data_IF_245877397008
#
_entry.id   IF_245877397008
#
_cell.length_a   1.000
_cell.length_b   1.000
_cell.length_c   1.000
_cell.angle_alpha   90.00
_cell.angle_beta   90.00
_cell.angle_gamma   90.00
#
_symmetry.space_group_name_H-M   'P 1'
#
loop_
_entity.id
_entity.type
_entity.pdbx_description
1 polymer ?
#
# COMPACT_ATOMS: atom_id res chain seq x y z
N UNK A 1 -10.76 7.26 -26.64
CA UNK A 1 -10.84 7.56 -25.15
C UNK A 1 -9.54 8.31 -24.47
N UNK A 2 -9.59 9.41 -23.75
CA UNK A 2 -8.76 9.94 -22.99
C UNK A 2 -7.39 9.61 -22.25
N UNK A 3 -6.24 9.44 -21.86
CA UNK A 3 -6.33 8.83 -21.06
C UNK A 3 -6.60 9.76 -19.25
N UNK A 4 -7.12 11.17 -19.63
CA UNK A 4 -7.93 11.77 -18.21
C UNK A 4 -9.13 10.84 -18.32
N UNK A 5 -10.02 10.26 -19.10
CA UNK A 5 -10.91 9.53 -18.70
C UNK A 5 -10.71 8.30 -17.95
N UNK A 6 -9.82 7.81 -18.30
CA UNK A 6 -9.40 6.66 -17.23
C UNK A 6 -8.90 6.36 -16.00
N UNK A 7 -7.74 7.89 -15.80
CA UNK A 7 -7.44 8.35 -14.49
C UNK A 7 -8.77 8.90 -13.87
N UNK A 8 -9.99 9.48 -13.93
CA UNK A 8 -11.22 9.74 -13.55
C UNK A 8 -12.00 8.64 -12.81
N UNK A 9 -11.93 7.86 -13.97
CA UNK A 9 -12.59 6.53 -13.32
C UNK A 9 -11.58 6.16 -12.21
N UNK A 10 -10.06 5.97 -12.18
CA UNK A 10 -9.60 5.36 -11.09
C UNK A 10 -9.77 6.33 -9.85
N UNK A 11 -9.98 7.10 -10.16
CA UNK A 11 -9.90 8.64 -8.94
C UNK A 11 -11.56 8.70 -8.41
N UNK A 12 -12.51 8.39 -9.17
CA UNK A 12 -13.61 7.63 -8.85
C UNK A 12 -14.11 6.61 -7.70
N UNK A 13 -13.24 5.98 -7.86
CA UNK A 13 -13.02 4.40 -7.08
C UNK A 13 -12.17 4.70 -5.64
N UNK A 14 -11.07 5.03 -6.03
CA UNK A 14 -10.12 5.74 -5.16
C UNK A 14 -9.87 7.30 -5.26
N UNK A 15 -10.47 8.13 -4.44
CA UNK A 15 -10.41 9.70 -4.41
C UNK A 15 -8.91 9.52 -4.03
N UNK A 16 -8.28 10.80 -4.98
CA UNK A 16 -6.71 11.45 -4.04
C UNK A 16 -7.26 12.19 -2.83
N UNK A 17 -8.37 12.60 -2.51
CA UNK A 17 -8.62 13.34 -1.30
C UNK A 17 -8.28 12.22 0.46
N UNK A 18 -8.31 10.72 -0.42
CA UNK A 18 -7.79 9.91 0.57
C UNK A 18 -6.60 9.79 1.01
N UNK A 19 -5.40 9.98 0.23
CA UNK A 19 -4.29 10.01 0.68
C UNK A 19 -3.74 10.33 1.91
N UNK A 20 -2.63 10.19 2.30
CA UNK A 20 -2.43 10.84 3.43
C UNK A 20 -1.36 12.51 3.07
N UNK A 21 -1.59 12.86 3.98
CA UNK A 21 -0.62 14.58 4.17
C UNK A 21 0.92 14.64 3.30
N UNK A 22 1.50 13.73 3.95
CA UNK A 22 2.72 13.49 3.09
C UNK A 22 2.78 12.70 2.04
N UNK A 23 2.12 12.59 1.31
CA UNK A 23 2.17 11.72 0.20
C UNK A 23 2.01 12.28 -1.24
N UNK A 24 1.81 11.88 -2.35
CA UNK A 24 1.98 12.63 -3.67
C UNK A 24 1.53 11.32 -4.86
N UNK A 25 0.10 11.27 -4.42
CA UNK A 25 -0.76 9.86 -5.21
C UNK A 25 -1.15 10.69 -6.69
N UNK A 26 -1.35 10.28 -7.64
CA UNK A 26 -1.84 10.79 -8.80
C UNK A 26 -0.99 11.45 -9.79
N UNK A 27 -0.68 12.50 -10.54
CA UNK A 27 0.22 12.43 -12.03
C UNK A 27 1.43 13.06 -11.05
N UNK A 28 2.18 11.71 -11.55
CA UNK A 28 3.75 11.99 -11.76
C UNK A 28 4.22 12.82 -12.59
N UNK A 29 3.96 12.94 -13.75
CA UNK A 29 4.70 13.19 -15.46
C UNK A 29 3.58 13.07 -16.80
N UNK A 30 3.93 13.99 -17.39
CA UNK A 30 2.87 13.26 -19.14
C UNK A 30 1.82 13.94 -19.03
N UNK A 31 1.24 14.11 -20.55
CA UNK A 31 0.13 14.74 -20.48
C UNK A 31 -1.35 13.99 -20.64
N UNK A 32 -2.27 14.11 -19.87
CA UNK A 32 -3.48 13.25 -19.42
C UNK A 32 -4.59 13.43 -20.89
N UNK A 33 -4.36 14.47 -21.73
CA UNK A 33 -5.03 14.84 -22.89
C UNK A 33 -4.64 13.90 -23.94
N UNK A 34 -3.65 13.53 -24.30
CA UNK A 34 -3.50 12.17 -24.95
C UNK A 34 -5.04 11.14 -25.19
N UNK A 35 -4.74 10.45 -26.18
CA UNK A 35 -5.66 9.09 -26.58
C UNK A 35 -4.59 8.19 -26.00
N UNK A 36 -5.47 7.35 -25.26
CA UNK A 36 -4.76 5.75 -24.40
C UNK A 36 -4.26 4.70 -25.81
N UNK A 37 -2.86 4.67 -25.56
CA UNK A 37 -2.61 3.27 -26.80
C UNK A 37 -2.85 1.86 -25.37
N UNK A 38 -2.42 2.21 -24.45
CA UNK A 38 -2.71 1.23 -23.37
C UNK A 38 -2.15 1.39 -22.33
N UNK A 39 -2.01 0.28 -21.17
CA UNK A 39 -1.93 0.99 -19.56
C UNK A 39 -1.01 0.01 -19.11
N UNK A 40 -0.38 0.13 -18.53
CA UNK A 40 1.02 -0.84 -18.00
C UNK A 40 0.79 -0.58 -16.22
N UNK A 41 0.31 -1.51 -15.58
CA UNK A 41 0.32 -1.48 -14.07
C UNK A 41 1.67 -2.09 -13.56
N UNK A 42 1.98 -1.56 -12.30
CA UNK A 42 3.15 -2.27 -12.12
C UNK A 42 2.68 -1.85 -10.25
N UNK A 43 3.82 -2.31 -9.39
CA UNK A 43 4.13 -1.85 -8.08
C UNK A 43 4.80 -0.58 -7.91
N UNK A 44 6.23 -0.63 -9.03
CA UNK A 44 7.33 0.44 -8.56
C UNK A 44 7.78 0.73 -9.81
N UNK A 45 7.98 2.15 -9.97
CA UNK A 45 8.49 2.50 -11.46
C UNK A 45 10.20 2.21 -11.19
N UNK A 46 10.23 1.53 -12.62
CA UNK A 46 11.79 1.26 -13.16
C UNK A 46 12.17 1.94 -14.20
N UNK A 47 13.19 1.57 -15.02
CA UNK A 47 13.84 1.88 -16.02
C UNK A 47 13.03 0.88 -17.07
N UNK A 48 13.02 -0.31 -16.40
CA UNK A 48 12.73 -1.90 -17.35
C UNK A 48 11.08 -1.65 -17.30
N UNK A 49 10.44 -0.89 -16.05
CA UNK A 49 8.90 -0.89 -16.44
C UNK A 49 8.31 0.19 -17.60
N UNK A 50 9.79 1.34 -17.63
CA UNK A 50 9.14 2.24 -18.87
C UNK A 50 9.58 2.01 -20.12
N UNK A 51 10.72 0.89 -20.41
CA UNK A 51 10.76 -0.08 -21.30
C UNK A 51 10.16 -1.05 -22.14
N UNK A 52 9.58 -1.37 -20.88
CA UNK A 52 8.10 -2.63 -21.37
C UNK A 52 7.21 -1.49 -21.63
N UNK A 53 6.68 -0.72 -21.15
CA UNK A 53 5.27 0.14 -21.42
C UNK A 53 5.74 0.50 -23.07
N UNK A 54 7.43 1.45 -23.47
CA UNK A 54 7.67 1.66 -24.57
C UNK A 54 7.37 0.36 -25.69
N UNK A 55 8.07 -0.58 -25.07
CA UNK A 55 7.88 -1.75 -26.53
C UNK A 55 6.56 -2.39 -26.07
N UNK A 56 5.49 -2.79 -25.36
CA UNK A 56 4.33 -2.77 -25.41
C UNK A 56 3.29 -1.77 -25.74
N UNK A 57 3.75 -0.45 -26.62
CA UNK A 57 2.91 0.80 -27.32
C UNK A 57 2.02 1.20 -26.03
N UNK A 58 2.08 0.91 -24.54
CA UNK A 58 1.15 1.25 -23.58
C UNK A 58 2.19 2.78 -22.97
N UNK A 59 0.66 3.73 -23.21
CA UNK A 59 1.41 5.19 -23.13
C UNK A 59 0.49 5.77 -21.55
N UNK A 60 0.49 4.91 -20.99
CA UNK A 60 0.05 5.49 -19.01
C UNK A 60 0.65 3.82 -18.63
N UNK A 61 1.32 4.81 -17.69
CA UNK A 61 1.45 3.72 -16.46
C UNK A 61 1.33 3.65 -15.00
N UNK A 62 0.25 3.22 -14.76
CA UNK A 62 0.07 2.92 -13.16
C UNK A 62 0.43 2.59 -11.79
N UNK A 63 1.14 2.85 -11.02
CA UNK A 63 2.32 2.53 -10.40
C UNK A 63 1.20 2.61 -9.00
N UNK A 64 1.99 1.68 -7.90
CA UNK A 64 1.48 2.05 -6.71
C UNK A 64 1.98 3.43 -6.13
N UNK A 65 3.55 2.44 -5.70
CA UNK A 65 4.63 3.86 -4.95
C UNK A 65 4.81 5.36 -6.10
N UNK A 66 4.58 6.40 -5.51
CA UNK A 66 4.72 7.65 -6.54
C UNK A 66 6.53 7.52 -6.59
N UNK A 67 6.79 7.99 -8.27
CA UNK A 67 8.20 7.93 -8.62
C UNK A 67 8.95 9.38 -7.98
N UNK A 68 7.62 10.51 -7.41
CA UNK A 68 7.97 11.63 -7.07
C UNK A 68 7.83 12.08 -5.80
N UNK A 69 8.66 11.32 -4.60
CA UNK A 69 7.89 11.97 -3.49
C UNK A 69 9.01 12.50 -2.14
N UNK A 70 8.27 12.80 -1.27
CA UNK A 70 9.37 13.40 -0.28
C UNK A 70 9.00 14.95 -0.47
N UNK A 71 10.45 15.52 -0.56
CA UNK A 71 10.47 16.86 -0.79
C UNK A 71 10.45 17.33 -1.83
N UNK A 72 9.91 16.23 -3.25
CA UNK A 72 10.00 16.98 -4.26
C UNK A 72 11.22 16.51 -5.22
N UNK A 73 10.80 16.79 -6.52
CA UNK A 73 12.06 17.44 -7.70
C UNK A 73 12.23 18.87 -7.35
N UNK A 74 13.89 19.44 -7.18
CA UNK A 74 14.21 20.67 -7.30
C UNK A 74 15.12 21.06 -8.63
N UNK A 75 15.11 19.46 -9.36
CA UNK A 75 15.60 19.75 -10.53
C UNK A 75 15.26 18.58 -11.31
N UNK A 76 15.83 18.26 -12.51
CA UNK A 76 15.24 17.18 -13.62
C UNK A 76 16.68 17.22 -14.32
N UNK A 77 17.28 16.05 -14.10
CA UNK A 77 18.54 15.38 -14.41
C UNK A 77 18.70 14.42 -15.11
N UNK A 78 19.36 13.60 -15.86
CA UNK A 78 19.30 12.54 -16.48
C UNK A 78 20.34 11.26 -15.65
N UNK A 79 20.97 12.20 -14.51
CA UNK A 79 22.00 11.49 -14.08
C UNK A 79 21.34 11.00 -12.60
N UNK A 80 20.40 11.43 -12.22
CA UNK A 80 19.80 10.59 -11.00
C UNK A 80 18.74 9.65 -11.41
N UNK A 81 17.74 9.00 -10.51
CA UNK A 81 17.27 7.80 -10.94
C UNK A 81 15.92 8.69 -11.40
N UNK A 82 14.82 9.44 -10.55
CA UNK A 82 13.82 9.91 -10.43
C UNK A 82 14.27 10.94 -11.92
N UNK A 83 15.21 11.97 -11.89
CA UNK A 83 15.36 13.27 -13.58
C UNK A 83 15.23 11.90 -14.60
N UNK A 84 15.80 11.08 -14.43
CA UNK A 84 16.30 9.73 -15.96
C UNK A 84 15.18 9.83 -16.41
N UNK A 85 13.82 9.19 -15.21
CA UNK A 85 12.62 8.54 -15.35
C UNK A 85 11.43 9.33 -16.23
N UNK A 86 12.23 10.87 -15.47
CA UNK A 86 10.54 11.80 -15.80
C UNK A 86 11.70 11.98 -17.56
N UNK A 87 12.86 11.89 -17.91
CA UNK A 87 13.15 12.42 -19.00
C UNK A 87 12.67 11.37 -19.87
N UNK A 88 12.93 10.58 -19.68
CA UNK A 88 12.63 9.37 -20.53
C UNK A 88 11.04 9.21 -20.92
N UNK A 89 9.84 9.19 -19.48
CA UNK A 89 8.95 9.66 -19.42
C UNK A 89 8.25 10.65 -21.06
N UNK A 90 8.72 11.90 -20.81
CA UNK A 90 8.12 12.94 -21.44
C UNK A 90 8.77 12.79 -23.06
N UNK A 91 10.44 12.18 -23.28
CA UNK A 91 10.28 12.19 -24.61
C UNK A 91 10.15 11.03 -25.13
N UNK A 92 9.34 10.40 -24.81
CA UNK A 92 8.49 9.32 -25.00
C UNK A 92 6.70 9.32 -25.25
N UNK A 93 6.26 10.29 -24.68
CA UNK A 93 5.26 10.71 -24.21
C UNK A 93 4.59 9.53 -23.29
N UNK A 94 5.18 9.15 -22.48
CA UNK A 94 4.32 8.53 -21.41
C UNK A 94 3.35 9.26 -20.30
N UNK A 95 2.79 8.87 -20.04
CA UNK A 95 2.00 9.37 -18.41
C UNK A 95 2.42 8.23 -17.59
N UNK A 96 2.80 8.66 -16.31
CA UNK A 96 2.73 8.23 -15.13
C UNK A 96 2.27 8.75 -14.51
N UNK A 97 1.66 7.64 -13.33
CA UNK A 97 0.10 7.84 -12.73
C UNK A 97 0.27 7.06 -11.49
N UNK A 98 0.49 7.40 -10.36
CA UNK A 98 0.40 6.85 -8.39
C UNK A 98 -0.82 6.46 -8.43
N UNK A 99 -1.15 5.45 -7.64
CA UNK A 99 -2.38 5.16 -6.80
C UNK A 99 -1.25 4.59 -5.05
N UNK A 100 -1.22 5.23 -4.38
CA UNK A 100 -0.67 4.88 -2.93
C UNK A 100 -0.97 4.96 -2.10
N UNK A 101 -1.60 5.89 -0.98
CA UNK A 101 -1.93 5.76 0.15
C UNK A 101 -3.72 5.97 -0.12
N UNK A 102 -3.72 6.53 -1.09
CA UNK A 102 -5.71 7.21 -1.15
C UNK A 102 -5.90 5.77 -1.62
N UNK A 103 -5.21 4.56 -2.22
CA UNK A 103 -5.55 3.21 -2.23
C UNK A 103 -5.49 2.48 -0.81
N UNK A 104 -4.33 2.45 0.08
CA UNK A 104 -4.05 1.42 1.39
C UNK A 104 -5.35 2.40 2.25
N UNK A 105 -5.74 3.47 2.11
CA UNK A 105 -6.98 4.08 3.14
C UNK A 105 -8.71 3.80 2.22
N UNK A 106 -8.46 3.38 1.10
CA UNK A 106 -9.82 3.35 0.52
C UNK A 106 -10.00 1.77 0.66
N UNK A 107 -11.43 2.00 0.48
CA UNK A 107 -12.37 0.83 0.56
C UNK A 107 -12.16 -0.39 -0.11
N UNK A 108 -12.02 -1.46 0.37
CA UNK A 108 -11.33 -2.68 -0.78
C UNK A 108 -10.18 -2.50 -1.36
N UNK A 109 -9.28 -1.23 -1.03
CA UNK A 109 -8.19 -1.41 -1.20
C UNK A 109 -6.85 -1.65 -0.72
N UNK A 110 -6.01 -1.77 -0.23
CA UNK A 110 -4.61 -2.44 0.19
C UNK A 110 -4.77 -3.28 1.14
N UNK A 111 -5.48 -2.31 1.88
CA UNK A 111 -5.44 -2.70 4.33
C UNK A 111 -6.33 -3.62 3.79
N UNK A 112 -7.60 -3.33 2.86
CA UNK A 112 -8.77 -4.00 3.03
C UNK A 112 -8.30 -6.03 2.51
N UNK A 113 -7.60 -6.02 1.51
CA UNK A 113 -6.94 -7.07 0.43
C UNK A 113 -5.94 -7.77 1.36
N UNK A 114 -5.04 -6.77 2.38
CA UNK A 114 -4.44 -7.29 3.41
C UNK A 114 -5.30 -8.82 4.53
N UNK A 115 -6.58 -7.58 5.09
CA UNK A 115 -6.98 -8.38 6.20
C UNK A 115 -7.80 -9.28 5.44
N UNK A 116 -8.02 -9.71 3.98
CA UNK A 116 -8.52 -10.66 3.53
C UNK A 116 -7.50 -11.60 3.28
N UNK A 117 -6.50 -11.51 3.18
CA UNK A 117 -5.44 -12.76 3.06
C UNK A 117 -4.98 -13.29 4.33
N UNK A 118 -4.94 -12.48 5.26
CA UNK A 118 -5.16 -13.31 6.56
C UNK A 118 -6.26 -13.74 7.04
N UNK A 119 -7.51 -13.79 6.13
CA UNK A 119 -8.75 -14.12 6.24
C UNK A 119 -9.62 -13.86 7.54
N UNK A 120 -9.31 -11.99 8.01
CA UNK A 120 -9.68 -11.42 9.19
C UNK A 120 -11.12 -11.18 9.00
N UNK A 121 -11.66 -11.87 9.74
CA UNK A 121 -13.41 -11.11 9.77
C UNK A 121 -13.52 -9.70 11.02
N UNK A 122 -14.96 -9.13 10.94
CA UNK A 122 -15.38 -8.53 11.54
C UNK A 122 -15.00 -7.02 11.54
N UNK A 123 -13.73 -6.90 10.07
CA UNK A 123 -12.88 -6.25 10.18
C UNK A 123 -13.71 -4.23 10.11
N UNK A 124 -12.39 -3.84 10.83
CA UNK A 124 -12.58 -2.05 11.30
C UNK A 124 -11.37 -1.37 10.29
N UNK A 125 -11.25 0.12 9.91
CA UNK A 125 -10.09 0.55 10.15
C UNK A 125 -9.61 0.66 11.05
N UNK A 126 -8.36 0.50 10.99
CA UNK A 126 -7.64 0.66 12.24
C UNK A 126 -7.19 2.24 12.58
N UNK A 127 -6.56 3.43 11.91
CA UNK A 127 -6.81 4.61 12.11
C UNK A 127 -7.80 5.61 11.22
N UNK A 128 -8.85 5.51 11.36
CA UNK A 128 -10.14 6.19 10.66
C UNK A 128 -10.01 7.25 10.52
N UNK A 129 -9.98 8.21 8.82
CA UNK A 129 -9.80 9.44 8.44
C UNK A 129 -11.33 10.07 9.13
N UNK A 130 -11.44 11.50 9.36
CA UNK A 130 -12.38 12.09 9.99
C UNK A 130 -13.22 12.69 8.32
N UNK A 131 -13.66 12.58 8.10
CA UNK A 131 -14.33 12.82 6.78
C UNK A 131 -16.24 13.37 7.30
N UNK A 132 -16.42 14.73 6.43
CA UNK A 132 -17.81 15.17 6.76
C UNK A 132 -19.03 14.62 6.01
N UNK A 133 -19.08 13.04 5.50
CA UNK A 133 -19.24 12.68 4.37
C UNK A 133 -19.82 10.84 4.81
N UNK A 134 -20.34 10.03 4.19
CA UNK A 134 -20.12 8.44 4.22
C UNK A 134 -19.75 7.55 4.68
N UNK A 135 -18.62 8.12 4.30
CA UNK A 135 -16.79 7.29 4.65
C UNK A 135 -16.04 7.53 5.36
N UNK A 136 -17.24 8.16 6.15
CA UNK A 136 -16.42 8.74 8.06
C UNK A 136 -16.30 7.14 8.81
N UNK A 137 -14.84 7.18 9.29
CA UNK A 137 -15.01 6.17 9.90
C UNK A 137 -14.46 4.40 9.13
N UNK A 138 -14.36 4.69 7.85
CA UNK A 138 -14.95 3.41 6.87
C UNK A 138 -13.56 3.77 5.95
N UNK A 139 -13.01 5.05 6.03
CA UNK A 139 -11.68 5.19 5.42
C UNK A 139 -10.32 5.92 6.25
N UNK A 140 -9.00 5.14 5.45
CA UNK A 140 -7.91 5.50 6.67
C UNK A 140 -6.85 3.63 6.60
N UNK A 141 -6.02 4.18 7.01
CA UNK A 141 -4.76 3.19 7.50
C UNK A 141 -5.16 2.24 8.10
N UNK A 142 -4.37 1.25 7.35
CA UNK A 142 -4.65 0.06 8.30
C UNK A 142 -6.37 -0.91 8.58
N UNK A 143 -6.25 -1.91 9.01
CA UNK A 143 -7.27 -2.99 9.48
C UNK A 143 -7.02 -4.07 10.88
N UNK A 144 -8.33 -3.80 11.34
CA UNK A 144 -8.08 -4.79 12.66
C UNK A 144 -9.38 -5.38 13.10
N UNK A 145 -9.41 -6.89 12.47
CA UNK A 145 -10.59 -7.52 13.06
C UNK A 145 -9.62 -9.08 13.08
N UNK A 146 -10.52 -10.27 13.45
CA UNK A 146 -10.61 -11.33 13.89
C UNK A 146 -10.35 -12.73 13.41
N UNK A 147 -9.18 -13.31 13.70
CA UNK A 147 -9.02 -14.48 13.31
C UNK A 147 -9.99 -15.24 13.03
N UNK A 148 -11.10 -16.05 12.36
CA UNK A 148 -11.76 -17.29 12.37
C UNK A 148 -11.86 -18.11 13.57
N UNK A 149 -10.49 -18.37 14.35
CA UNK A 149 -10.10 -19.16 15.21
C UNK A 149 -9.48 -19.14 16.00
N UNK A 150 -9.02 -18.40 17.47
CA UNK A 150 -7.77 -18.49 17.83
C UNK A 150 -6.71 -19.13 18.01
N UNK A 151 -5.15 -18.35 17.30
CA UNK A 151 -4.39 -19.47 17.70
C UNK A 151 -3.02 -19.42 18.64
N UNK A 152 -2.20 -20.26 19.01
CA UNK A 152 -1.24 -20.19 19.37
C UNK A 152 -0.40 -19.25 18.39
N UNK A 153 0.69 -18.54 19.19
CA UNK A 153 1.95 -17.42 18.76
C UNK A 153 2.64 -18.47 17.70
N UNK A 154 2.87 -19.25 17.82
CA UNK A 154 3.95 -19.89 16.40
C UNK A 154 2.98 -20.93 15.67
N UNK A 155 1.91 -20.72 15.71
CA UNK A 155 1.20 -21.30 14.99
C UNK A 155 0.36 -20.08 14.00
N UNK A 156 -0.05 -19.03 14.90
CA UNK A 156 -0.08 -17.86 14.46
C UNK A 156 1.23 -17.31 13.09
N UNK A 157 2.19 -17.31 12.92
CA UNK A 157 3.45 -16.82 12.58
C UNK A 157 3.47 -17.49 11.88
N UNK A 158 3.65 -19.42 11.81
CA UNK A 158 3.51 -20.10 10.44
C UNK A 158 2.09 -19.91 9.60
N UNK A 159 1.09 -19.00 9.71
CA UNK A 159 0.00 -18.93 9.41
C UNK A 159 -0.25 -17.46 8.41
N UNK A 160 0.73 -16.76 8.80
CA UNK A 160 1.08 -15.08 8.15
C UNK A 160 2.28 -15.77 7.31
N UNK A 161 3.25 -16.65 7.54
CA UNK A 161 3.96 -17.17 6.59
C UNK A 161 3.22 -17.34 5.02
N UNK A 162 2.20 -18.60 5.65
CA UNK A 162 1.48 -19.45 4.26
C UNK A 162 0.68 -18.62 3.62
N UNK A 163 0.19 -17.87 4.29
CA UNK A 163 -1.10 -16.43 3.99
C UNK A 163 -0.34 -15.86 2.89
N UNK A 164 0.94 -15.30 2.99
CA UNK A 164 1.57 -14.24 2.18
C UNK A 164 2.82 -14.94 1.29
N UNK A 165 2.97 -16.11 1.55
CA UNK A 165 4.18 -16.94 1.05
C UNK A 165 5.28 -16.59 1.17
N UNK A 166 5.68 -16.37 2.56
CA UNK A 166 6.74 -15.92 3.23
C UNK A 166 7.99 -17.03 3.33
N UNK A 167 9.03 -16.94 3.16
CA UNK A 167 10.39 -17.45 3.37
C UNK A 167 11.02 -17.42 4.98
N UNK A 168 10.42 -16.01 5.06
CA UNK A 168 11.29 -15.54 6.41
C UNK A 168 10.17 -14.16 6.89
N UNK A 169 10.22 -14.13 8.30
CA UNK A 169 9.39 -13.47 9.12
C UNK A 169 10.06 -13.21 10.18
N UNK A 170 10.33 -11.61 10.26
CA UNK A 170 10.94 -10.97 11.79
C UNK A 170 9.86 -10.47 12.57
N UNK A 171 9.73 -10.97 13.81
CA UNK A 171 8.71 -11.13 14.90
C UNK A 171 9.24 -10.70 16.48
N UNK A 172 8.55 -9.99 17.21
CA UNK A 172 8.88 -9.85 18.93
C UNK A 172 7.83 -9.98 19.76
N UNK A 173 8.07 -9.95 20.60
CA UNK A 173 6.42 -9.88 21.81
C UNK A 173 6.17 -10.84 22.54
N UNK A 174 6.19 -11.57 23.50
CA UNK A 174 5.84 -12.75 24.21
C UNK A 174 4.38 -12.21 24.87
N UNK A 175 3.42 -12.97 24.56
CA UNK A 175 2.04 -12.74 24.85
C UNK A 175 1.81 -14.19 25.51
N UNK A 176 0.99 -14.01 26.52
CA UNK A 176 0.93 -15.54 27.85
C UNK A 176 -0.96 -15.86 27.38
N UNK A 177 -1.32 -15.38 25.59
CA UNK A 177 -2.72 -15.55 25.67
C UNK A 177 -2.59 -16.10 23.94
N UNK A 178 -3.76 -16.90 23.00
CA UNK A 178 -3.63 -16.92 22.16
C UNK A 178 -3.81 -16.17 20.90
N UNK A 179 -3.29 -15.94 19.46
CA UNK A 179 -3.72 -14.38 18.71
C UNK A 179 -5.23 -14.92 18.43
N UNK A 180 -6.17 -13.77 18.65
CA UNK A 180 -7.17 -14.18 17.78
C UNK A 180 -7.69 -12.51 16.95
N UNK A 181 -7.42 -11.30 18.16
CA UNK A 181 -7.70 -10.26 17.50
C UNK A 181 -6.51 -9.46 16.35
N UNK A 182 -6.08 -9.33 15.40
CA UNK A 182 -5.04 -9.02 14.83
C UNK A 182 -5.41 -7.75 13.81
N UNK A 183 -4.34 -6.98 14.16
CA UNK A 183 -4.19 -5.67 13.34
C UNK A 183 -3.26 -5.91 12.54
N UNK A 184 -3.26 -5.01 10.60
CA UNK A 184 -2.77 -5.14 9.32
C UNK A 184 -2.19 -3.88 9.49
N UNK A 185 -1.47 -3.47 8.38
CA UNK A 185 -0.94 -2.59 7.78
C UNK A 185 -0.01 -2.79 6.68
N UNK A 186 -0.14 -2.92 5.06
CA UNK A 186 0.64 -2.81 4.09
C UNK A 186 1.51 -1.75 4.21
N UNK A 187 3.32 -2.09 3.64
CA UNK A 187 4.01 -1.10 3.75
C UNK A 187 4.85 -0.95 5.23
N UNK A 188 5.30 0.52 5.22
CA UNK A 188 5.97 0.94 6.41
C UNK A 188 4.68 1.02 7.39
N UNK A 189 4.27 0.50 7.85
CA UNK A 189 3.01 1.12 9.46
C UNK A 189 3.35 1.01 10.73
N UNK A 190 4.77 1.26 10.76
CA UNK A 190 5.33 1.39 12.73
C UNK A 190 4.71 2.51 13.05
N UNK A 191 3.95 3.29 12.21
CA UNK A 191 3.73 4.37 13.23
C UNK A 191 2.03 4.16 13.83
N UNK A 192 1.27 3.26 13.29
CA UNK A 192 0.45 2.53 13.66
C UNK A 192 0.51 1.33 14.43
N UNK A 193 1.60 1.18 15.44
CA UNK A 193 1.44 0.43 16.15
C UNK A 193 0.93 1.02 17.31
N UNK A 194 0.76 2.03 18.11
CA UNK A 194 -0.05 2.62 19.23
C UNK A 194 -1.44 2.33 18.81
N UNK A 195 -1.89 2.87 17.72
CA UNK A 195 -3.55 2.36 17.17
C UNK A 195 -3.69 0.84 17.22
N UNK A 196 -2.64 -0.04 17.20
CA UNK A 196 -3.20 -1.52 17.11
C UNK A 196 -2.97 -1.71 18.93
N UNK A 197 -2.46 -1.11 19.33
CA UNK A 197 -2.39 -1.56 21.28
C UNK A 197 -3.82 -1.21 21.47
N UNK A 198 -4.08 0.12 21.01
CA UNK A 198 -5.33 0.59 21.58
C UNK A 198 -6.75 0.34 21.16
N UNK A 199 -6.60 -0.49 19.62
CA UNK A 199 -7.21 -1.50 19.43
C UNK A 199 -7.63 -3.07 20.54
N UNK A 200 -6.53 -3.23 21.06
CA UNK A 200 -6.62 -4.48 21.92
C UNK A 200 -6.02 -5.43 21.02
N UNK A 201 -5.35 -5.27 20.05
CA UNK A 201 -5.03 -6.54 18.92
C UNK A 201 -3.78 -7.12 19.76
N UNK A 202 -4.68 -8.71 19.92
CA UNK A 202 -3.00 -9.40 20.74
C UNK A 202 -1.97 -9.83 19.01
N UNK A 203 -2.07 -9.42 17.49
CA UNK A 203 -0.88 -9.06 16.89
C UNK A 203 -0.87 -7.86 16.25
N UNK A 204 -0.02 -7.56 15.88
CA UNK A 204 -0.03 -6.03 14.95
C UNK A 204 0.86 -6.49 13.55
N UNK A 205 0.58 -7.06 12.06
CA UNK A 205 1.41 -7.52 10.91
C UNK A 205 1.63 -6.10 9.82
N UNK A 206 3.13 -6.37 10.00
CA UNK A 206 3.32 -4.54 8.86
C UNK A 206 4.22 -4.90 8.22
N UNK A 207 5.41 -3.45 7.99
CA UNK A 207 6.80 -4.06 7.07
C UNK A 207 7.46 -2.90 7.57
N UNK A 208 8.59 -3.09 7.35
CA UNK A 208 9.73 -2.20 7.91
C UNK A 208 9.53 -1.32 8.86
N UNK A 209 9.64 -2.19 10.11
CA UNK A 209 9.85 -2.31 11.55
C UNK A 209 11.16 -1.84 11.67
N UNK A 210 11.33 -0.86 12.34
CA UNK A 210 12.98 0.04 12.48
C UNK A 210 13.52 -1.31 14.06
N UNK A 211 14.31 -1.28 14.77
CA UNK A 211 15.12 -2.37 15.38
C UNK A 211 14.06 -1.40 16.78
N UNK A 212 14.00 -0.53 17.25
CA UNK A 212 13.71 0.47 17.89
C UNK A 212 11.96 0.13 18.05
N UNK A 213 11.07 0.32 16.95
CA UNK A 213 9.62 0.18 16.98
C UNK A 213 9.15 -1.54 17.56
N UNK A 214 10.07 -2.39 17.74
CA UNK A 214 9.59 -3.72 17.96
C UNK A 214 9.66 -3.80 19.54
N UNK A 215 10.20 -2.47 20.45
CA UNK A 215 9.67 -2.39 21.66
C UNK A 215 8.69 -1.78 22.18
N UNK A 216 7.89 -1.42 21.06
CA UNK A 216 7.05 -0.44 21.89
C UNK A 216 5.63 -1.15 22.35
N UNK A 217 5.31 -2.71 21.71
CA UNK A 217 4.67 -3.10 22.39
C UNK A 217 4.59 -3.71 23.68
N UNK A 218 5.53 -3.82 24.36
CA UNK A 218 6.04 -3.83 25.69
C UNK A 218 5.38 -5.12 25.77
N UNK A 219 5.75 -6.42 25.21
CA UNK A 219 5.38 -7.81 25.31
C UNK A 219 3.48 -7.92 25.52
N UNK A 220 2.80 -6.26 25.08
CA UNK A 220 1.05 -6.73 25.50
C UNK A 220 0.89 -7.07 24.03
N UNK A 221 1.30 -7.01 22.98
CA UNK A 221 0.83 -6.98 21.34
C UNK A 221 2.10 -8.38 20.71
N UNK A 222 2.09 -9.29 19.76
CA UNK A 222 2.97 -9.44 19.08
C UNK A 222 3.40 -8.38 18.30
N UNK A 223 4.76 -8.13 17.51
CA UNK A 223 4.66 -7.60 16.20
C UNK A 223 5.44 -8.26 15.39
N UNK A 224 5.04 -8.26 14.07
CA UNK A 224 5.43 -8.81 12.91
C UNK A 224 6.08 -8.36 11.87
N UNK A 225 6.68 -8.19 11.57
CA UNK A 225 7.74 -7.36 9.78
C UNK A 225 7.54 -8.46 8.91
N UNK A 226 6.74 -8.66 8.16
CA UNK A 226 6.73 -9.27 7.16
C UNK A 226 7.35 -8.95 5.47
N UNK A 227 7.96 -7.65 5.53
CA UNK A 227 8.66 -7.14 4.60
C UNK A 227 7.55 -5.97 4.13
N UNK A 228 8.08 -5.14 3.16
CA UNK A 228 7.10 -3.80 2.56
C UNK A 228 6.58 -4.58 1.33
N UNK A 229 7.38 -4.94 0.56
CA UNK A 229 6.87 -5.75 -0.70
C UNK A 229 5.80 -6.82 -0.41
N UNK A 230 6.20 -7.81 0.62
CA UNK A 230 5.32 -8.66 0.65
C UNK A 230 3.95 -8.38 1.15
N UNK A 231 3.61 -7.27 2.56
CA UNK A 231 2.75 -6.69 2.76
C UNK A 231 1.67 -5.96 1.53
N UNK A 232 2.61 -5.84 0.37
CA UNK A 232 1.83 -5.00 -0.20
C UNK A 232 1.80 -5.17 -1.82
N UNK A 233 2.56 -6.14 -2.40
CA UNK A 233 2.65 -6.42 -3.75
C UNK A 233 1.31 -7.03 -4.49
N UNK A 234 0.49 -7.32 -3.71
CA UNK A 234 -1.12 -7.68 -4.19
C UNK A 234 -2.13 -6.45 -4.92
N UNK A 235 -1.72 -5.36 -3.86
CA UNK A 235 -2.23 -3.97 -4.68
C UNK A 235 -2.29 -4.21 -6.25
N UNK A 236 -1.44 -4.20 -6.49
CA UNK A 236 -1.38 -4.35 -8.51
C UNK A 236 -2.66 -5.15 -9.16
N UNK A 237 -2.90 -6.62 -8.17
CA UNK A 237 -4.00 -6.94 -9.04
C UNK A 237 -5.36 -6.33 -8.22
N UNK A 238 -5.35 -5.70 -7.94
CA UNK A 238 -6.48 -4.07 -7.40
C UNK A 238 -6.87 -3.47 -8.82
N UNK A 239 -5.82 -3.04 -9.26
CA UNK A 239 -6.06 -1.98 -10.42
C UNK A 239 -6.11 -2.42 -11.94
N UNK A 240 -5.99 -4.35 -11.80
CA UNK A 240 -6.36 -5.10 -12.98
C UNK A 240 -8.21 -4.83 -12.96
N UNK A 241 -8.73 -4.87 -11.89
CA UNK A 241 -10.14 -4.71 -12.26
C UNK A 241 -10.63 -3.83 -12.81
N UNK A 242 -10.01 -2.70 -12.86
CA UNK A 242 -10.83 -1.42 -13.74
C UNK A 242 -10.16 -0.99 -15.16
#
# INVERSE_FOLDING_TARGET
MKIKEVLQHLEHRFPLQWQEDFDNSGMQCGDKEQEITGALVCFEFSDKVIEEAILLNANLIVAHHPLIFGNGLKKIEPTDRVGRMVCKAIENKLVLYSMHTNVDSGIGGGNYAFAEKLKLQNTKVLDPKCLDNEYNGRVGLGQVGELPEPMAVADFVQYVKECLGLKVVKYAGQINRPVHKVAVCGGAGSSLIRQALQADADAYVTGDVRYHDFFIPDNQMLILDVGHFEGEHFIKDIFKIF
#
